data_IF_926055674481
#
_entry.id   IF_926055674481
#
_cell.length_a   1.000
_cell.length_b   1.000
_cell.length_c   1.000
_cell.angle_alpha   90.00
_cell.angle_beta   90.00
_cell.angle_gamma   90.00
#
_symmetry.space_group_name_H-M   'P 1'
#
loop_
_entity.id
_entity.type
_entity.pdbx_description
1 polymer ?
#
# COMPACT_ATOMS: atom_id res chain seq x y z
N UNK A 1 16.34 15.83 10.98
CA UNK A 1 17.03 14.71 11.00
C UNK A 1 18.13 14.24 10.58
N UNK A 2 18.74 13.56 10.99
CA UNK A 2 19.99 12.77 11.02
C UNK A 2 20.04 11.61 10.04
N UNK A 3 21.11 10.95 9.00
CA UNK A 3 21.00 10.08 8.32
C UNK A 3 20.51 8.86 9.58
N UNK A 4 20.90 8.85 10.62
CA UNK A 4 20.51 7.46 11.33
C UNK A 4 19.02 7.21 11.61
N UNK A 5 18.17 8.87 11.40
CA UNK A 5 17.22 8.92 11.81
C UNK A 5 16.04 8.61 10.83
N UNK A 6 17.04 9.32 9.79
CA UNK A 6 15.74 8.86 8.17
C UNK A 6 16.17 7.54 7.79
N UNK A 7 17.12 6.48 8.15
CA UNK A 7 17.36 4.94 7.55
C UNK A 7 16.80 4.56 8.98
N UNK A 8 16.43 5.09 10.07
CA UNK A 8 15.51 4.54 11.51
C UNK A 8 14.12 4.58 11.00
N UNK A 9 13.69 5.06 10.28
CA UNK A 9 12.38 5.53 9.94
C UNK A 9 11.71 4.82 8.35
N UNK A 10 12.80 4.82 7.97
CA UNK A 10 12.65 3.68 6.91
C UNK A 10 12.29 2.39 7.38
N UNK A 11 13.24 2.34 7.99
CA UNK A 11 13.33 0.59 8.59
C UNK A 11 12.16 0.31 9.85
N UNK A 12 11.91 0.91 10.45
CA UNK A 12 10.45 1.06 11.00
C UNK A 12 9.36 1.12 10.26
N UNK A 13 8.94 1.70 9.11
CA UNK A 13 8.03 1.24 8.04
C UNK A 13 8.10 0.46 7.38
N UNK A 14 9.42 -0.52 7.06
CA UNK A 14 9.51 -1.64 6.58
C UNK A 14 8.79 -2.57 7.40
N UNK A 15 9.34 -2.32 8.79
CA UNK A 15 8.63 -3.34 9.52
C UNK A 15 7.27 -3.59 9.82
N UNK A 16 6.28 -1.87 9.75
CA UNK A 16 5.14 -2.55 9.48
C UNK A 16 4.63 -3.26 8.38
N UNK A 17 5.31 -3.18 7.17
CA UNK A 17 4.61 -3.55 5.88
C UNK A 17 5.25 -4.97 6.20
N UNK A 18 6.49 -5.36 6.78
CA UNK A 18 6.79 -6.74 6.84
C UNK A 18 5.53 -7.62 7.62
N UNK A 19 5.14 -6.93 8.80
CA UNK A 19 4.19 -7.75 9.56
C UNK A 19 2.91 -7.82 8.88
N UNK A 20 2.35 -6.59 7.91
CA UNK A 20 0.89 -7.04 7.61
C UNK A 20 1.27 -7.54 6.32
N UNK A 21 2.43 -8.10 5.57
CA UNK A 21 2.92 -9.05 4.30
C UNK A 21 2.90 -10.36 5.54
N UNK A 22 3.04 -10.60 6.40
CA UNK A 22 3.68 -11.92 7.23
C UNK A 22 1.78 -12.14 7.66
N UNK A 23 0.65 -11.62 7.79
CA UNK A 23 -0.49 -11.70 8.22
C UNK A 23 -0.89 -12.32 7.48
N UNK A 24 -0.70 -11.39 5.99
CA UNK A 24 -1.01 -12.30 4.66
C UNK A 24 -0.73 -13.43 4.09
N UNK A 25 0.28 -13.27 4.75
CA UNK A 25 0.92 -14.95 4.49
C UNK A 25 0.47 -16.05 5.11
N UNK A 26 0.05 -15.99 6.37
CA UNK A 26 -0.17 -16.60 7.36
C UNK A 26 -2.10 -16.73 7.24
N UNK A 27 -2.66 -16.15 6.55
CA UNK A 27 -3.70 -16.02 6.77
C UNK A 27 -4.62 -17.30 6.90
N UNK A 28 -4.86 -17.71 5.19
CA UNK A 28 -5.78 -19.26 5.36
C UNK A 28 -5.37 -20.39 6.49
N UNK A 29 -3.56 -20.48 7.26
CA UNK A 29 -3.32 -21.00 8.37
C UNK A 29 -4.33 -20.34 9.54
N UNK A 30 -4.42 -19.26 9.74
CA UNK A 30 -4.61 -18.40 11.09
C UNK A 30 -6.44 -18.11 10.78
N UNK A 31 -7.24 -18.44 9.99
CA UNK A 31 -8.52 -18.29 9.91
C UNK A 31 -8.86 -19.92 9.61
N UNK A 32 -10.58 -20.06 9.87
CA UNK A 32 -11.29 -21.35 9.42
C UNK A 32 -12.36 -21.46 8.94
N UNK A 33 -12.23 -20.78 7.51
CA UNK A 33 -13.17 -20.62 6.38
C UNK A 33 -12.99 -21.59 5.54
N UNK A 34 -14.20 -21.95 4.56
CA UNK A 34 -14.65 -23.34 3.74
C UNK A 34 -13.26 -22.72 1.94
N UNK A 35 -13.42 -21.21 1.56
CA UNK A 35 -13.20 -20.57 0.29
C UNK A 35 -12.34 -19.54 0.88
N UNK A 36 -11.29 -19.18 0.28
CA UNK A 36 -10.74 -17.87 0.15
C UNK A 36 -10.62 -17.17 -1.42
N UNK A 37 -10.81 -16.06 -1.22
CA UNK A 37 -10.57 -14.84 -2.30
C UNK A 37 -9.51 -13.32 -1.79
N UNK A 38 -8.57 -14.02 -2.36
CA UNK A 38 -7.36 -12.94 -2.13
C UNK A 38 -7.41 -11.79 -3.56
N UNK A 39 -7.59 -10.40 -3.00
CA UNK A 39 -7.50 -9.20 -3.93
C UNK A 39 -6.30 -8.53 -3.27
N UNK A 40 -4.98 -8.44 -4.04
CA UNK A 40 -3.80 -7.56 -2.58
C UNK A 40 -2.94 -6.89 -4.00
N UNK A 41 -3.04 -5.78 -3.45
CA UNK A 41 -2.02 -4.73 -4.21
C UNK A 41 -1.12 -5.23 -3.33
N UNK A 42 0.80 -4.81 -3.97
CA UNK A 42 1.79 -4.87 -3.71
C UNK A 42 2.04 -4.39 -2.31
N UNK A 43 2.88 -4.51 -1.26
CA UNK A 43 3.01 -4.28 -0.28
C UNK A 43 4.68 -3.39 -0.27
N UNK A 44 4.85 -1.88 -0.77
CA UNK A 44 5.98 -1.30 -1.10
C UNK A 44 5.49 0.39 -0.91
N UNK A 45 6.71 0.82 -1.03
CA UNK A 45 6.90 2.33 -0.85
C UNK A 45 7.72 3.06 -1.42
N UNK A 46 7.71 4.18 -1.82
CA UNK A 46 9.13 5.24 -2.33
C UNK A 46 9.72 5.77 -0.64
N UNK A 47 10.72 5.33 -0.29
CA UNK A 47 11.62 5.87 0.39
C UNK A 47 11.72 7.29 0.78
N UNK A 48 11.89 8.13 -0.49
CA UNK A 48 11.99 9.11 -0.43
C UNK A 48 10.99 10.12 -0.07
N UNK A 49 9.63 9.41 -1.01
CA UNK A 49 8.35 9.97 -0.36
C UNK A 49 8.20 9.98 1.30
N UNK A 50 8.05 8.72 1.86
CA UNK A 50 7.97 9.01 3.13
C UNK A 50 8.79 9.38 4.25
N UNK A 51 9.53 9.85 3.64
CA UNK A 51 10.59 10.35 4.50
C UNK A 51 10.59 11.99 4.22
N UNK A 52 10.13 12.49 3.22
CA UNK A 52 9.91 14.12 2.96
C UNK A 52 8.61 14.37 3.26
N UNK A 53 6.95 13.55 3.30
CA UNK A 53 6.28 13.77 3.97
C UNK A 53 6.27 13.70 6.02
N UNK A 54 7.68 13.03 6.19
CA UNK A 54 7.48 13.07 7.72
C UNK A 54 7.83 14.58 7.90
N UNK A 55 9.27 14.55 6.99
CA UNK A 55 9.88 15.85 7.58
C UNK A 55 9.29 17.22 6.80
N UNK A 56 8.31 16.86 6.71
CA UNK A 56 7.35 18.29 6.14
C UNK A 56 6.00 18.49 7.05
N UNK A 57 6.04 17.32 7.62
CA UNK A 57 4.88 17.61 8.87
C UNK A 57 5.03 17.85 9.96
N UNK A 58 6.96 17.56 10.24
CA UNK A 58 7.40 17.84 11.37
C UNK A 58 8.15 19.17 11.50
N UNK A 59 8.15 19.70 12.56
CA UNK A 59 8.47 21.76 12.64
C UNK A 59 9.58 21.63 13.22
N UNK A 60 11.08 21.55 12.31
CA UNK A 60 12.51 21.36 12.58
C UNK A 60 12.84 19.87 12.27
N UNK A 61 14.41 19.74 13.19
CA UNK A 61 14.55 17.93 13.47
C UNK A 61 14.06 17.28 14.17
N UNK A 62 14.17 16.30 13.36
CA UNK A 62 13.04 14.94 13.88
C UNK A 62 13.68 13.82 14.41
N UNK A 63 13.96 13.22 15.58
CA UNK A 63 13.97 11.82 15.57
C UNK A 63 13.11 10.93 15.28
N UNK A 64 14.05 9.26 15.25
CA UNK A 64 12.91 7.92 15.22
C UNK A 64 12.23 8.15 15.72
N UNK A 65 12.08 8.21 17.11
CA UNK A 65 11.18 8.27 18.25
C UNK A 65 10.25 9.16 17.96
N UNK A 66 10.43 10.53 18.04
CA UNK A 66 9.53 11.41 17.95
C UNK A 66 7.94 11.02 16.95
N UNK A 67 8.39 10.19 15.60
CA UNK A 67 7.99 10.20 14.06
C UNK A 67 6.58 8.85 14.94
N UNK A 68 6.92 7.91 15.42
CA UNK A 68 6.42 6.54 15.79
C UNK A 68 4.90 6.61 15.10
N UNK A 69 4.39 8.10 15.81
CA UNK A 69 3.09 7.52 15.99
C UNK A 69 2.23 8.27 14.13
N UNK A 70 3.54 9.23 13.55
CA UNK A 70 3.01 9.78 11.97
C UNK A 70 3.44 8.10 10.70
N UNK A 71 4.62 7.42 11.48
CA UNK A 71 4.53 6.54 10.48
C UNK A 71 3.66 5.65 10.24
N UNK A 72 2.90 5.18 11.80
CA UNK A 72 1.94 4.37 11.93
C UNK A 72 0.30 5.13 11.12
N UNK A 73 0.34 6.29 11.03
CA UNK A 73 -1.02 7.00 10.87
C UNK A 73 -0.95 6.91 9.30
N UNK A 74 0.67 7.01 8.31
CA UNK A 74 1.32 7.21 7.20
C UNK A 74 0.78 5.74 6.56
N UNK A 75 1.10 4.57 7.32
CA UNK A 75 0.74 3.37 7.39
C UNK A 75 -0.54 2.63 7.39
N UNK A 76 -1.36 3.05 8.20
CA UNK A 76 -2.85 3.14 8.15
C UNK A 76 -3.58 3.79 6.82
N UNK A 77 -2.74 4.95 6.27
CA UNK A 77 -3.75 5.61 5.28
C UNK A 77 -3.36 5.09 3.89
N UNK A 78 -1.93 4.54 4.03
CA UNK A 78 -1.34 3.80 3.10
C UNK A 78 -2.22 2.44 2.22
N UNK A 79 -2.07 1.70 3.49
CA UNK A 79 -2.78 0.07 3.44
C UNK A 79 -4.11 0.18 4.29
N UNK A 80 -4.94 -0.04 3.19
CA UNK A 80 -6.43 -0.31 3.54
C UNK A 80 -6.87 -1.91 3.18
N UNK A 81 -7.07 -2.59 4.42
CA UNK A 81 -7.31 -3.89 4.34
C UNK A 81 -8.94 -4.06 4.30
N UNK A 82 -9.56 -4.72 3.87
CA UNK A 82 -10.61 -5.24 4.31
C UNK A 82 -10.99 -6.84 4.00
N UNK A 83 -12.32 -7.36 5.30
CA UNK A 83 -12.15 -8.49 5.22
C UNK A 83 -13.36 -8.80 5.14
N UNK A 84 -13.84 -9.61 4.39
CA UNK A 84 -15.30 -10.03 4.37
C UNK A 84 -16.12 -11.33 4.36
N UNK A 85 -16.60 -11.86 5.08
CA UNK A 85 -17.15 -12.84 5.20
C UNK A 85 -18.57 -13.24 4.45
N UNK A 86 -18.96 -14.36 3.74
CA UNK A 86 -20.54 -14.46 3.13
C UNK A 86 -20.67 -15.67 3.65
N UNK A 87 -21.99 -16.38 3.99
CA UNK A 87 -22.19 -17.23 4.44
C UNK A 87 -23.13 -17.76 3.43
N UNK A 88 -22.42 -18.92 2.71
CA UNK A 88 -24.08 -19.42 1.48
C UNK A 88 -24.13 -20.87 2.45
N UNK A 89 -25.71 -20.91 2.11
CA UNK A 89 -26.63 -22.59 2.54
C UNK A 89 -26.42 -23.52 1.24
N UNK A 90 -25.24 -24.56 1.36
CA UNK A 90 -25.33 -25.92 0.87
C UNK A 90 -25.68 -26.49 1.32
N UNK A 91 -26.56 -28.16 0.50
CA UNK A 91 -26.70 -29.07 0.77
C UNK A 91 -25.81 -30.27 -0.11
N UNK A 92 -25.84 -31.38 0.96
CA UNK A 92 -25.84 -32.53 0.33
C UNK A 92 -26.90 -33.70 0.54
N UNK A 93 -26.40 -34.64 -0.35
CA UNK A 93 -27.45 -35.99 -0.53
C UNK A 93 -27.22 -36.97 0.44
N UNK A 94 -28.23 -37.72 1.43
CA UNK A 94 -27.48 -38.45 2.25
C UNK A 94 -28.84 -39.67 1.96
N UNK A 95 -28.71 -41.07 1.92
CA UNK A 95 -29.49 -42.24 1.81
C UNK A 95 -29.64 -42.71 3.04
N UNK A 96 -30.38 -43.11 3.67
CA UNK A 96 -31.33 -44.04 4.47
C UNK A 96 -31.66 -45.42 3.99
N UNK A 97 -30.70 -46.58 4.36
CA UNK A 97 -31.94 -47.69 3.86
C UNK A 97 -31.89 -48.50 5.00
N UNK A 98 -33.20 -48.68 4.89
CA UNK A 98 -33.84 -50.14 6.32
C UNK A 98 -34.54 -51.18 5.64
N UNK A 99 -35.01 -52.25 6.61
CA UNK A 99 -35.56 -53.14 5.97
C UNK A 99 -37.15 -53.04 6.84
N UNK A 100 -37.91 -53.71 6.06
CA UNK A 100 -38.99 -53.48 6.83
C UNK A 100 -39.25 -54.91 7.97
N UNK A 101 -40.59 -55.39 8.41
CA UNK A 101 -40.74 -56.63 9.27
C UNK A 101 -41.25 -57.52 8.23
N UNK A 102 -41.46 -57.18 6.78
CA UNK A 102 -41.98 -58.02 5.48
C UNK A 102 -40.62 -58.44 5.17
N UNK A 103 -39.57 -57.77 5.18
CA UNK A 103 -37.99 -57.93 4.38
C UNK A 103 -38.13 -57.06 3.11
N UNK A 104 -38.93 -56.18 3.16
CA UNK A 104 -38.72 -55.41 1.97
C UNK A 104 -37.53 -54.21 2.38
N UNK A 105 -36.42 -54.33 0.91
CA UNK A 105 -35.49 -52.87 1.29
C UNK A 105 -36.01 -51.82 0.81
N UNK A 106 -36.12 -50.40 1.86
CA UNK A 106 -36.89 -49.35 1.38
C UNK A 106 -35.33 -48.54 1.24
N UNK A 107 -35.46 -46.90 0.48
CA UNK A 107 -34.72 -46.19 0.64
C UNK A 107 -34.82 -44.75 0.93
N UNK A 108 -34.65 -44.06 1.51
CA UNK A 108 -34.78 -42.44 1.75
C UNK A 108 -33.82 -41.81 1.56
N UNK A 109 -34.12 -40.62 0.61
CA UNK A 109 -32.79 -39.89 -0.23
C UNK A 109 -33.46 -38.40 1.17
N UNK A 110 -32.32 -37.78 1.54
CA UNK A 110 -32.68 -36.79 1.87
C UNK A 110 -31.90 -35.49 1.70
N UNK A 111 -32.22 -34.09 1.77
CA UNK A 111 -30.75 -32.73 2.34
C UNK A 111 -30.60 -32.90 3.28
N UNK A 112 -29.07 -32.92 3.33
CA UNK A 112 -28.20 -32.41 5.03
C UNK A 112 -27.95 -31.19 4.34
N UNK A 113 -28.54 -29.96 5.24
CA UNK A 113 -27.67 -28.68 5.11
C UNK A 113 -26.60 -28.32 6.02
N UNK A 114 -25.74 -27.18 5.01
CA UNK A 114 -25.18 -26.66 6.09
C UNK A 114 -24.22 -25.77 5.74
N UNK A 115 -23.56 -24.41 6.67
CA UNK A 115 -22.84 -23.74 5.93
C UNK A 115 -21.63 -23.65 5.37
N UNK A 116 -21.70 -22.78 4.47
CA UNK A 116 -20.42 -22.60 3.59
C UNK A 116 -19.57 -20.99 3.76
N UNK A 117 -18.64 -20.97 4.35
CA UNK A 117 -18.10 -19.36 4.31
C UNK A 117 -16.94 -19.21 3.46
N UNK A 118 -17.17 -18.55 2.59
CA UNK A 118 -16.26 -17.60 1.68
C UNK A 118 -15.31 -16.32 2.15
N UNK A 119 -14.51 -16.54 2.60
CA UNK A 119 -13.51 -14.95 2.63
C UNK A 119 -12.89 -14.54 1.47
N UNK A 120 -13.19 -13.05 1.44
CA UNK A 120 -12.37 -12.21 0.38
C UNK A 120 -11.46 -11.45 1.32
N UNK A 121 -10.44 -11.40 1.30
CA UNK A 121 -9.50 -10.32 1.73
C UNK A 121 -8.89 -9.56 0.57
N UNK A 122 -9.35 -8.08 0.82
CA UNK A 122 -8.56 -7.33 -0.15
C UNK A 122 -7.95 -6.38 0.19
N UNK A 123 -6.68 -6.19 -0.29
CA UNK A 123 -5.64 -5.11 0.31
C UNK A 123 -5.44 -4.12 -0.89
N UNK A 124 -5.73 -2.99 -0.36
CA UNK A 124 -5.49 -1.61 -1.26
C UNK A 124 -4.47 -0.74 -1.25
N UNK A 125 -3.64 -0.37 -1.87
CA UNK A 125 -2.06 -0.31 -1.83
C UNK A 125 -2.75 1.81 -2.52
N UNK A 126 -3.05 2.57 -1.07
CA UNK A 126 -3.16 3.79 -1.72
C UNK A 126 -1.79 4.79 -1.30
N UNK A 127 -0.77 4.98 -2.24
CA UNK A 127 0.40 5.23 -2.74
C UNK A 127 0.48 6.70 -1.83
N UNK A 128 1.67 6.18 -0.97
CA UNK A 128 2.36 7.31 -0.55
C UNK A 128 1.91 8.88 -0.96
N UNK A 129 2.69 9.11 -2.27
CA UNK A 129 3.06 10.12 -3.35
C UNK A 129 1.59 10.54 -3.17
N UNK A 130 0.04 10.44 -3.28
CA UNK A 130 -1.03 10.41 -3.34
C UNK A 130 -1.60 11.04 -2.08
N UNK A 131 -0.78 11.24 -0.88
CA UNK A 131 -1.33 11.45 0.40
C UNK A 131 -1.16 12.66 0.66
N UNK A 132 0.30 13.59 0.14
CA UNK A 132 0.11 14.78 0.77
C UNK A 132 -0.56 15.90 0.10
N UNK A 133 -1.65 15.63 -0.51
CA UNK A 133 -2.42 16.91 -0.85
C UNK A 133 -3.74 16.18 -0.39
N UNK A 134 -3.73 15.58 0.51
CA UNK A 134 -5.22 15.05 1.59
C UNK A 134 -4.70 15.52 3.03
N UNK A 135 -3.47 15.30 3.42
CA UNK A 135 -3.05 15.49 4.74
C UNK A 135 -2.23 16.54 4.96
N UNK A 136 -1.66 17.57 3.84
CA UNK A 136 -1.02 18.81 4.26
C UNK A 136 -1.83 20.06 4.08
N UNK A 137 -1.69 21.22 4.52
CA UNK A 137 -2.22 22.52 3.97
C UNK A 137 -0.53 23.08 3.34
N UNK A 138 -1.16 24.25 2.35
CA UNK A 138 -0.36 24.90 1.17
C UNK A 138 1.71 24.87 2.15
N UNK A 139 2.02 25.55 3.01
CA UNK A 139 3.14 25.51 3.72
C UNK A 139 3.62 24.31 4.28
N UNK A 140 3.21 23.18 5.00
CA UNK A 140 3.28 21.65 4.08
C UNK A 140 3.52 21.32 3.13
N UNK A 141 3.13 21.68 2.37
CA UNK A 141 2.96 20.79 0.25
C UNK A 141 4.33 21.35 -0.26
N UNK A 142 4.51 22.88 0.27
CA UNK A 142 6.11 24.01 0.05
C UNK A 142 7.16 22.60 0.23
N UNK A 143 7.05 22.26 1.65
CA UNK A 143 8.03 21.64 2.05
C UNK A 143 8.05 20.16 2.03
N UNK A 144 7.36 19.74 1.49
CA UNK A 144 7.28 18.22 1.00
C UNK A 144 7.82 18.31 -0.42
N UNK A 145 7.49 19.55 -1.08
CA UNK A 145 8.13 19.71 -2.40
C UNK A 145 9.82 19.48 -2.39
N UNK A 146 10.21 20.56 -1.17
CA UNK A 146 11.70 20.90 -1.41
C UNK A 146 12.63 20.04 -0.22
N UNK A 147 11.40 19.23 0.28
CA UNK A 147 12.42 17.84 1.00
C UNK A 147 12.71 16.82 -0.29
N UNK A 148 11.31 16.09 -0.98
CA UNK A 148 11.84 15.59 -2.25
C UNK A 148 12.96 16.09 -3.61
N UNK A 149 13.15 17.25 -3.71
CA UNK A 149 14.10 18.12 -4.22
C UNK A 149 15.57 17.70 -3.84
N UNK A 150 15.60 17.86 -2.46
CA UNK A 150 16.62 17.30 -1.26
C UNK A 150 17.48 15.52 -1.06
N UNK A 151 16.17 14.96 -1.03
CA UNK A 151 16.46 13.79 -0.90
C UNK A 151 16.79 12.99 -2.17
N UNK A 152 15.96 13.86 -2.70
CA UNK A 152 16.10 12.87 -4.66
C UNK A 152 17.78 12.82 -4.81
N UNK A 153 18.39 13.83 -4.27
CA UNK A 153 19.82 14.14 -5.11
C UNK A 153 20.44 13.40 -3.77
N UNK A 154 20.36 12.20 -2.99
CA UNK A 154 20.75 11.43 -1.87
C UNK A 154 20.51 9.99 -2.10
N UNK A 155 21.29 9.36 -3.25
CA UNK A 155 20.99 8.16 -4.12
C UNK A 155 21.91 7.54 -2.82
N UNK A 156 22.75 7.87 -2.05
CA UNK A 156 23.19 6.93 -0.78
C UNK A 156 22.75 6.80 0.59
N UNK A 157 21.62 7.03 0.63
CA UNK A 157 20.69 6.64 1.77
C UNK A 157 20.32 5.55 1.54
N UNK A 158 19.85 5.42 0.01
CA UNK A 158 18.33 3.81 -0.26
C UNK A 158 19.25 3.36 -1.60
N UNK A 159 21.05 2.85 -1.41
CA UNK A 159 21.19 2.65 -3.12
C UNK A 159 20.59 1.10 -3.47
N UNK A 160 20.49 0.31 -2.45
CA UNK A 160 19.52 -0.96 -2.94
C UNK A 160 17.94 -0.85 -3.43
N UNK A 161 17.58 0.89 -3.27
CA UNK A 161 16.21 0.57 -3.17
C UNK A 161 15.90 0.67 -4.60
N UNK A 162 15.22 0.49 -5.78
CA UNK A 162 14.13 0.57 -6.60
C UNK A 162 14.17 1.77 -6.99
N UNK A 163 13.97 2.28 -6.55
CA UNK A 163 13.15 3.87 -6.25
C UNK A 163 14.59 5.07 -6.33
N UNK A 164 15.61 4.36 -6.49
CA UNK A 164 17.24 5.25 -6.26
C UNK A 164 17.03 5.88 -8.00
N UNK A 165 16.73 4.69 -9.12
CA UNK A 165 16.98 5.13 -10.49
C UNK A 165 16.26 6.63 -10.65
N UNK A 166 14.68 6.62 -9.84
CA UNK A 166 13.50 7.51 -10.45
C UNK A 166 14.41 8.96 -10.10
N UNK A 167 15.12 9.29 -9.31
CA UNK A 167 15.71 10.37 -9.00
C UNK A 167 17.33 10.84 -9.73
N UNK A 168 17.85 9.84 -10.10
CA UNK A 168 19.20 10.08 -10.34
C UNK A 168 19.21 9.66 -12.34
N UNK A 169 18.26 9.72 -13.07
CA UNK A 169 18.32 9.05 -14.13
C UNK A 169 18.39 10.75 -14.63
N UNK A 170 19.45 11.15 -15.76
CA UNK A 170 19.41 12.22 -16.17
C UNK A 170 18.08 12.87 -16.83
N UNK A 171 17.89 14.33 -16.50
CA UNK A 171 16.43 14.90 -17.14
C UNK A 171 16.51 14.58 -18.33
N UNK A 172 15.21 13.63 -18.79
CA UNK A 172 14.87 13.57 -20.51
C UNK A 172 14.70 14.67 -21.09
N UNK A 173 16.00 15.12 -21.85
CA UNK A 173 15.57 16.74 -22.35
C UNK A 173 14.22 16.51 -23.32
N UNK A 174 13.04 17.12 -22.77
CA UNK A 174 11.99 17.00 -23.64
C UNK A 174 12.43 18.27 -24.48
N UNK A 175 12.23 17.82 -25.79
CA UNK A 175 12.16 18.61 -27.31
C UNK A 175 11.15 19.20 -27.10
N UNK A 176 11.22 20.83 -26.41
CA UNK A 176 10.07 21.82 -26.31
C UNK A 176 9.31 21.73 -27.78
N UNK A 177 8.26 21.84 -27.56
CA UNK A 177 7.34 21.71 -29.08
C UNK A 177 7.43 23.30 -30.07
N UNK A 178 8.31 23.65 -31.17
CA UNK A 178 8.61 24.70 -31.49
C UNK A 178 7.31 25.71 -31.50
N UNK A 179 6.19 25.10 -31.52
CA UNK A 179 5.04 26.22 -31.28
C UNK A 179 5.52 27.17 -30.19
N UNK A 180 5.66 26.39 -28.74
CA UNK A 180 5.95 27.20 -27.75
C UNK A 180 7.68 27.95 -27.75
N UNK A 181 8.29 27.31 -28.62
CA UNK A 181 9.41 28.73 -28.49
C UNK A 181 9.23 29.80 -29.87
N UNK A 182 7.77 29.85 -29.83
CA UNK A 182 7.54 31.09 -31.07
C UNK A 182 6.78 32.04 -30.16
N UNK A 183 6.30 31.55 -28.79
CA UNK A 183 6.29 32.30 -28.20
C UNK A 183 6.65 33.24 -26.94
N UNK A 184 6.87 35.05 -27.00
CA UNK A 184 7.42 35.47 -26.50
C UNK A 184 7.43 35.59 -25.01
N UNK A 185 6.52 35.32 -24.51
CA UNK A 185 6.09 34.96 -23.09
C UNK A 185 6.78 33.29 -22.39
N UNK A 186 6.83 32.52 -23.17
CA UNK A 186 7.40 31.54 -22.54
C UNK A 186 8.93 31.46 -23.00
N UNK A 187 9.68 32.20 -23.99
CA UNK A 187 11.16 32.89 -24.19
C UNK A 187 11.49 33.58 -23.06
N UNK A 188 10.74 34.45 -22.08
CA UNK A 188 11.07 35.24 -21.31
C UNK A 188 11.36 34.56 -20.24
N UNK A 189 10.66 33.70 -19.91
CA UNK A 189 10.00 32.49 -18.84
C UNK A 189 11.49 31.58 -19.09
N UNK A 190 11.78 31.11 -19.99
CA UNK A 190 13.13 30.16 -19.92
C UNK A 190 14.36 30.97 -19.62
N UNK A 191 14.23 32.28 -20.40
CA UNK A 191 15.84 33.10 -19.69
C UNK A 191 16.11 33.44 -18.48
N UNK A 192 14.38 33.72 -17.68
CA UNK A 192 14.81 33.92 -16.11
C UNK A 192 15.58 32.24 -15.44
N UNK A 193 15.04 31.45 -15.67
CA UNK A 193 15.07 30.40 -15.18
C UNK A 193 16.53 29.36 -15.68
N UNK A 194 17.33 30.23 -16.86
CA UNK A 194 18.71 29.83 -16.92
C UNK A 194 19.69 31.02 -16.00
N UNK A 195 19.48 32.12 -15.52
CA UNK A 195 20.08 32.89 -14.40
C UNK A 195 20.18 33.13 -13.23
#
# INVERSE_FOLDING_TARGET
AEDADLCGAEAAYCGLEAELQNYLDSYERTHDYDEYHFELDDIEHDPYVLLSIISAMQVGPWTVDEVQDTLQMLFEKQYILTETVVTERRYYLETDTWTDEEGNTHTDTYRVYYDYYICTVTLENFNLSHLPIYIMGEDQLSRYALYMAALGNRPDLFPSSPYVAKYTADPVEHEIPEAYLADETFAAILEEAEK
#
